data_IF_272866662517
#
_entry.id   IF_272866662517
#
_cell.length_a   1.000
_cell.length_b   1.000
_cell.length_c   1.000
_cell.angle_alpha   90.00
_cell.angle_beta   90.00
_cell.angle_gamma   90.00
#
_symmetry.space_group_name_H-M   'P 1'
#
loop_
_entity.id
_entity.type
_entity.pdbx_description
1 polymer ?
#
# COMPACT_ATOMS: atom_id res chain seq x y z
N UNK A 1 -7.40 14.30 13.08
CA UNK A 1 -9.60 14.23 12.42
C UNK A 1 -10.32 15.39 13.33
N UNK A 2 -11.37 15.74 12.97
CA UNK A 2 -12.46 16.15 13.85
C UNK A 2 -13.73 15.44 14.51
N UNK A 3 -13.96 15.53 15.42
CA UNK A 3 -15.01 14.67 15.98
C UNK A 3 -16.19 14.54 15.42
N UNK A 4 -16.45 15.15 14.17
CA UNK A 4 -17.44 15.07 13.09
C UNK A 4 -17.36 14.27 12.22
N UNK A 5 -16.09 13.94 11.61
CA UNK A 5 -15.83 12.70 10.91
C UNK A 5 -15.46 11.54 11.64
N UNK A 6 -15.08 11.19 12.79
CA UNK A 6 -15.45 10.13 12.91
C UNK A 6 -16.25 9.82 13.63
N UNK A 7 -17.37 10.55 14.06
CA UNK A 7 -18.94 10.41 13.76
C UNK A 7 -19.56 9.59 12.47
N UNK A 8 -18.76 10.09 11.75
CA UNK A 8 -19.55 9.87 10.10
C UNK A 8 -18.92 8.65 10.30
N UNK A 9 -17.70 8.24 10.07
CA UNK A 9 -16.91 7.02 9.68
C UNK A 9 -17.72 5.66 10.80
N UNK A 10 -17.85 6.09 12.11
CA UNK A 10 -18.14 5.20 12.93
C UNK A 10 -20.23 4.46 12.60
N UNK A 11 -20.47 5.62 11.98
CA UNK A 11 -22.07 5.43 11.59
C UNK A 11 -21.95 4.57 9.84
N UNK A 12 -20.91 4.85 9.08
CA UNK A 12 -20.46 4.14 8.01
C UNK A 12 -20.28 2.54 8.35
N UNK A 13 -18.97 2.09 9.16
CA UNK A 13 -18.55 0.81 9.45
C UNK A 13 -20.02 0.25 10.50
N UNK A 14 -21.08 0.80 11.17
CA UNK A 14 -21.32 -0.20 11.65
C UNK A 14 -23.13 0.02 11.20
N UNK A 15 -22.95 0.65 9.85
CA UNK A 15 -23.85 0.76 9.44
C UNK A 15 -25.76 0.79 10.15
N UNK A 16 -25.61 1.52 11.13
CA UNK A 16 -26.41 2.76 11.86
C UNK A 16 -27.62 3.19 11.59
N UNK A 17 -27.40 3.60 9.72
CA UNK A 17 -28.82 4.14 9.17
C UNK A 17 -28.74 3.75 7.35
N UNK A 18 -27.94 3.28 6.73
CA UNK A 18 -28.23 2.64 5.82
C UNK A 18 -26.87 1.61 5.85
N UNK A 19 -27.07 0.42 4.70
CA UNK A 19 -25.78 -0.35 4.51
C UNK A 19 -24.66 0.24 3.42
N UNK A 20 -23.88 -0.45 3.44
CA UNK A 20 -22.46 0.35 2.65
C UNK A 20 -21.67 -0.88 2.01
N UNK A 21 -21.51 -0.64 1.08
CA UNK A 21 -20.08 -1.53 0.69
C UNK A 21 -18.79 -1.79 1.57
N UNK A 22 -18.61 -3.26 1.33
CA UNK A 22 -17.61 -3.59 2.44
C UNK A 22 -16.49 -3.16 2.32
N UNK A 23 -15.61 -2.65 1.31
CA UNK A 23 -14.57 -1.74 0.93
C UNK A 23 -15.18 -0.30 1.63
N UNK A 24 -15.92 0.18 1.74
CA UNK A 24 -16.38 1.44 2.29
C UNK A 24 -16.46 1.49 3.56
N UNK A 25 -17.10 0.13 4.58
CA UNK A 25 -17.00 -0.32 5.60
C UNK A 25 -15.41 -0.14 5.93
N UNK A 26 -14.64 -1.15 5.78
CA UNK A 26 -13.19 -1.61 5.97
C UNK A 26 -12.39 -0.07 5.90
N UNK A 27 -12.42 0.99 4.96
CA UNK A 27 -12.06 2.38 4.58
C UNK A 27 -12.42 3.49 5.84
N UNK A 28 -13.97 2.96 6.60
CA UNK A 28 -13.98 3.98 7.89
C UNK A 28 -13.21 3.32 8.62
N UNK A 29 -13.35 1.99 9.32
CA UNK A 29 -12.28 1.14 10.25
C UNK A 29 -11.16 2.31 9.77
N UNK A 30 -10.36 2.25 9.30
CA UNK A 30 -8.96 2.54 8.47
C UNK A 30 -8.47 3.64 9.12
N UNK A 31 -10.09 4.46 9.00
CA UNK A 31 -9.72 6.04 9.01
C UNK A 31 -9.86 6.36 10.79
N UNK A 32 -10.70 5.30 11.41
CA UNK A 32 -10.75 5.14 12.81
C UNK A 32 -9.75 4.88 13.60
N UNK A 33 -8.84 3.72 13.11
CA UNK A 33 -7.99 3.06 13.58
C UNK A 33 -6.38 4.17 13.61
N UNK A 34 -6.37 4.83 12.45
CA UNK A 34 -4.94 5.36 12.00
C UNK A 34 -4.98 6.91 12.70
N UNK A 35 -6.04 7.32 13.08
CA UNK A 35 -6.23 8.86 13.72
C UNK A 35 -6.75 9.22 14.77
N UNK A 36 -6.23 8.63 15.77
CA UNK A 36 -5.94 8.87 17.30
C UNK A 36 -7.13 8.25 17.72
N UNK A 37 -7.18 7.11 17.25
CA UNK A 37 -8.51 6.15 17.76
C UNK A 37 -9.05 6.05 19.21
N UNK A 38 -10.30 6.11 19.93
CA UNK A 38 -10.73 5.98 21.29
C UNK A 38 -10.69 4.95 21.93
N UNK A 39 -10.72 4.23 22.75
CA UNK A 39 -10.86 2.90 23.12
C UNK A 39 -11.65 2.09 22.75
N UNK A 40 -12.94 3.23 22.60
CA UNK A 40 -14.68 2.58 22.43
C UNK A 40 -14.23 2.32 20.79
N UNK A 41 -13.59 2.91 20.27
CA UNK A 41 -13.37 2.84 18.52
C UNK A 41 -13.16 1.66 18.31
N UNK A 42 -11.61 0.81 18.84
CA UNK A 42 -11.62 -0.16 18.75
C UNK A 42 -11.78 -1.48 19.55
N UNK A 43 -12.62 -1.05 20.90
CA UNK A 43 -13.57 -2.22 21.21
C UNK A 43 -14.84 -2.61 20.09
N UNK A 44 -15.43 -1.64 20.13
CA UNK A 44 -16.63 -1.45 18.73
C UNK A 44 -16.25 -2.42 17.49
N UNK A 45 -15.22 -2.08 17.26
CA UNK A 45 -14.68 -3.15 16.06
C UNK A 45 -14.36 -3.97 15.95
N UNK A 46 -13.72 -4.85 17.39
CA UNK A 46 -13.13 -5.67 17.42
C UNK A 46 -14.42 -6.79 17.74
N UNK A 47 -15.78 -5.94 18.73
CA UNK A 47 -17.14 -6.64 18.48
C UNK A 47 -17.59 -6.86 17.73
N UNK A 48 -17.86 -6.00 16.75
CA UNK A 48 -18.05 -6.41 15.46
C UNK A 48 -17.69 -7.18 14.67
N UNK A 49 -16.43 -7.87 14.80
CA UNK A 49 -15.72 -9.15 13.90
C UNK A 49 -16.49 -10.15 14.34
N UNK A 50 -17.33 -10.46 15.10
CA UNK A 50 -18.11 -11.66 15.89
C UNK A 50 -19.84 -11.70 14.41
N UNK A 51 -20.27 -10.45 14.15
CA UNK A 51 -21.30 -10.40 12.96
C UNK A 51 -21.10 -9.93 11.74
N UNK A 52 -19.63 -9.54 11.27
CA UNK A 52 -18.80 -9.36 9.88
C UNK A 52 -18.38 -10.83 9.69
N UNK A 53 -18.59 -10.70 7.99
CA UNK A 53 -17.63 -11.74 7.05
C UNK A 53 -17.10 -12.50 7.59
N UNK A 54 -16.80 -13.66 7.13
CA UNK A 54 -15.09 -14.19 7.23
C UNK A 54 -14.09 -13.63 7.40
N UNK A 55 -13.91 -13.20 5.90
CA UNK A 55 -12.58 -12.28 5.25
C UNK A 55 -12.32 -11.48 5.69
N UNK A 56 -13.74 -10.44 6.27
CA UNK A 56 -13.75 -9.21 6.46
C UNK A 56 -13.41 -8.92 8.16
N UNK A 57 -14.00 -9.55 8.81
CA UNK A 57 -13.66 -9.84 10.54
C UNK A 57 -12.05 -10.65 10.22
N UNK A 58 -11.70 -11.16 9.72
CA UNK A 58 -10.17 -11.63 9.72
C UNK A 58 -9.31 -10.46 9.74
N UNK A 59 -9.14 -9.50 7.95
CA UNK A 59 -8.57 -8.50 8.19
C UNK A 59 -8.39 -7.37 9.08
N UNK A 60 -9.89 -7.24 9.78
CA UNK A 60 -9.91 -6.03 10.70
C UNK A 60 -8.82 -6.43 11.57
N UNK A 61 -9.38 -8.23 12.60
CA UNK A 61 -8.61 -8.46 13.48
C UNK A 61 -7.39 -8.57 13.38
N UNK A 62 -6.56 -8.72 11.94
CA UNK A 62 -5.45 -8.55 12.01
C UNK A 62 -4.69 -6.85 11.63
N UNK A 63 -5.57 -6.43 11.44
CA UNK A 63 -5.41 -5.15 11.27
C UNK A 63 -4.85 -5.03 12.55
N UNK A 64 -5.99 -4.79 13.52
CA UNK A 64 -5.86 -4.34 14.90
C UNK A 64 -4.34 -4.94 15.69
N UNK A 65 -3.98 -6.36 15.43
CA UNK A 65 -2.99 -7.28 15.74
C UNK A 65 -1.74 -6.64 15.44
N UNK A 66 -1.55 -6.34 14.24
CA UNK A 66 -0.82 -5.25 13.11
C UNK A 66 -0.18 -3.92 13.93
N UNK A 67 -1.39 -3.43 14.20
CA UNK A 67 -1.28 -1.79 15.40
C UNK A 67 -0.38 -2.35 16.26
N UNK A 68 -0.71 -3.48 17.01
CA UNK A 68 0.40 -3.41 18.23
C UNK A 68 2.06 -3.79 17.61
N UNK A 69 2.23 -4.56 16.65
CA UNK A 69 3.51 -4.97 16.17
C UNK A 69 4.01 -3.42 15.94
N UNK A 70 3.57 -3.20 14.99
CA UNK A 70 4.08 -1.82 14.13
C UNK A 70 4.42 -0.60 15.59
N UNK A 71 5.61 -0.09 15.92
CA UNK A 71 5.71 0.55 17.00
C UNK A 71 5.37 1.61 17.18
N UNK A 72 4.95 2.80 15.54
CA UNK A 72 4.53 4.17 15.55
C UNK A 72 3.41 4.08 15.48
N UNK A 73 2.78 3.12 15.34
CA UNK A 73 1.29 3.26 14.48
C UNK A 73 0.54 3.84 15.71
N UNK A 74 -0.56 5.01 16.19
CA UNK A 74 -0.92 5.53 16.72
C UNK A 74 -1.86 4.66 17.78
N UNK A 75 -2.31 4.02 17.22
CA UNK A 75 -3.72 2.66 17.98
C UNK A 75 -2.73 1.91 19.04
N UNK A 76 -1.18 1.47 19.10
CA UNK A 76 -0.40 0.38 19.55
C UNK A 76 -0.53 0.68 21.08
N UNK A 77 -0.84 1.87 21.48
CA UNK A 77 -0.69 2.08 23.28
C UNK A 77 -2.38 1.78 23.50
N UNK A 78 -3.43 2.36 23.03
CA UNK A 78 -4.73 2.12 23.50
C UNK A 78 -4.86 0.56 22.73
N UNK A 79 -4.80 -0.76 21.78
CA UNK A 79 -4.63 -1.68 21.90
C UNK A 79 -4.41 -2.52 22.62
N UNK A 80 -2.91 -1.90 23.17
CA UNK A 80 -2.44 -2.66 24.18
C UNK A 80 -3.26 -2.76 25.49
N UNK A 81 -3.30 -1.72 25.82
CA UNK A 81 -4.55 -1.41 27.20
C UNK A 81 -5.72 -2.63 26.88
N UNK A 82 -6.38 -2.37 25.57
CA UNK A 82 -7.37 -2.98 25.37
C UNK A 82 -7.34 -4.75 25.79
N UNK A 83 -6.30 -4.80 25.19
CA UNK A 83 -6.53 -6.33 24.84
C UNK A 83 -5.85 -7.00 26.33
N UNK A 84 -5.63 -6.20 27.48
CA UNK A 84 -5.83 -6.61 28.65
C UNK A 84 -6.71 -7.70 29.22
N UNK A 85 -7.96 -7.20 28.99
CA UNK A 85 -9.30 -7.29 28.95
C UNK A 85 -9.30 -8.74 28.56
N UNK A 86 -9.59 -9.86 29.48
CA UNK A 86 -9.88 -11.55 28.54
C UNK A 86 -11.47 -11.52 27.44
N UNK A 87 -12.04 -10.48 27.90
CA UNK A 87 -13.13 -10.86 27.31
C UNK A 87 -13.37 -10.46 25.89
N UNK A 88 -11.72 -9.94 25.35
CA UNK A 88 -11.84 -9.40 24.42
C UNK A 88 -10.84 -9.97 23.70
N UNK A 89 -9.83 -10.16 24.35
CA UNK A 89 -8.60 -10.81 24.03
C UNK A 89 -8.68 -12.48 24.35
N UNK A 90 -9.14 -13.30 23.84
CA UNK A 90 -9.16 -14.67 23.98
C UNK A 90 -9.46 -15.10 22.77
N UNK A 91 -9.18 -16.54 22.54
CA UNK A 91 -8.76 -17.54 21.57
C UNK A 91 -10.12 -17.63 20.83
N UNK A 92 -11.09 -18.04 21.64
CA UNK A 92 -12.86 -17.49 20.63
C UNK A 92 -12.99 -16.66 19.97
N UNK A 93 -12.41 -15.55 19.99
CA UNK A 93 -12.60 -14.35 19.69
C UNK A 93 -11.79 -14.30 18.14
N UNK A 94 -10.45 -14.25 18.72
CA UNK A 94 -9.01 -14.32 17.98
C UNK A 94 -8.82 -15.50 16.90
N UNK A 95 -9.74 -16.35 17.17
CA UNK A 95 -9.17 -17.90 16.07
C UNK A 95 -10.67 -17.73 14.65
N UNK A 96 -10.43 -16.42 14.11
CA UNK A 96 -11.19 -16.87 12.83
C UNK A 96 -10.66 -17.18 11.59
N UNK A 97 -11.44 -18.19 10.84
CA UNK A 97 -11.16 -18.56 9.68
C UNK A 97 -11.54 -17.66 8.56
N UNK A 98 -10.14 -17.10 8.18
CA UNK A 98 -10.09 -16.42 6.48
C UNK A 98 -8.68 -16.55 6.15
N UNK A 99 -8.35 -16.12 4.90
CA UNK A 99 -7.14 -16.37 3.95
C UNK A 99 -6.66 -14.47 4.37
N UNK A 100 -7.71 -13.58 4.19
CA UNK A 100 -7.47 -12.11 4.80
C UNK A 100 -6.21 -12.05 5.41
N UNK A 101 -5.23 -10.84 5.05
CA UNK A 101 -3.88 -10.62 5.90
C UNK A 101 -3.44 -9.27 6.05
N UNK A 102 -3.12 -8.63 6.95
CA UNK A 102 -2.43 -7.42 6.97
C UNK A 102 -1.00 -7.60 7.44
N UNK A 103 -0.05 -7.04 7.21
CA UNK A 103 1.35 -6.56 7.64
C UNK A 103 1.96 -5.74 7.70
N UNK A 104 2.69 -5.03 8.75
CA UNK A 104 3.84 -4.14 8.54
C UNK A 104 5.09 -4.77 9.02
N UNK A 105 6.32 -4.54 8.20
CA UNK A 105 7.80 -4.55 8.83
C UNK A 105 8.78 -3.55 8.32
N UNK A 106 9.89 -3.05 8.88
CA UNK A 106 10.31 -2.36 8.69
C UNK A 106 11.35 -3.13 7.68
N UNK A 107 11.78 -2.26 6.28
CA UNK A 107 12.36 -2.23 5.41
C UNK A 107 14.05 -2.04 5.73
N UNK A 108 14.32 -0.17 5.72
CA UNK A 108 15.44 0.28 6.63
C UNK A 108 15.13 0.65 7.91
N UNK A 109 16.36 0.54 8.97
CA UNK A 109 16.07 1.45 9.96
C UNK A 109 17.49 2.34 10.38
N UNK A 110 17.62 3.21 10.67
CA UNK A 110 18.24 4.21 10.54
C UNK A 110 18.47 5.06 11.81
N UNK A 111 19.28 5.89 12.33
CA UNK A 111 19.31 6.30 13.99
C UNK A 111 18.31 7.73 14.00
N UNK A 112 17.75 7.76 12.39
CA UNK A 112 16.86 9.11 12.16
C UNK A 112 15.65 8.84 11.06
N UNK A 113 16.05 7.50 9.98
CA UNK A 113 15.23 7.39 9.31
C UNK A 113 14.45 5.92 9.37
N UNK A 114 13.05 5.70 9.52
CA UNK A 114 12.35 4.32 9.26
C UNK A 114 11.53 4.15 8.14
N UNK A 115 12.32 3.15 7.40
CA UNK A 115 11.39 2.79 5.93
C UNK A 115 10.80 1.62 6.18
N UNK A 116 8.92 1.45 5.95
CA UNK A 116 8.64 0.35 6.63
C UNK A 116 8.01 0.16 5.19
N UNK A 117 7.28 -1.25 4.92
CA UNK A 117 6.31 -2.01 4.06
C UNK A 117 5.18 -2.60 4.60
N UNK A 118 4.00 -2.31 4.30
CA UNK A 118 2.89 -2.85 4.45
C UNK A 118 2.45 -3.17 3.42
N UNK A 119 1.29 -4.33 3.36
CA UNK A 119 0.64 -5.05 3.09
C UNK A 119 -0.60 -6.06 3.12
N UNK A 120 -1.40 -5.36 2.41
CA UNK A 120 -3.06 -5.42 2.81
C UNK A 120 -3.19 -6.52 1.67
N UNK A 121 -4.17 -7.73 2.57
CA UNK A 121 -4.57 -8.42 1.30
C UNK A 121 -6.39 -8.76 1.77
N UNK A 122 -7.50 -8.07 1.20
CA UNK A 122 -8.41 -8.44 1.13
C UNK A 122 -9.29 -10.18 0.73
N UNK A 123 -9.66 -11.13 0.60
CA UNK A 123 -9.97 -11.91 -0.41
C UNK A 123 -11.63 -12.13 -0.20
N UNK A 124 -12.45 -12.42 -0.90
CA UNK A 124 -13.89 -12.81 -1.11
C UNK A 124 -14.04 -13.91 -0.22
N UNK A 125 -15.04 -15.14 0.15
CA UNK A 125 -15.74 -15.78 0.41
C UNK A 125 -15.75 -16.96 -1.19
N UNK A 126 -14.90 -17.86 -1.20
CA UNK A 126 -14.14 -18.36 -2.69
C UNK A 126 -13.24 -18.24 -2.84
N UNK A 127 -12.05 -17.47 -2.15
CA UNK A 127 -10.64 -17.48 -1.94
C UNK A 127 -9.84 -16.38 -3.03
N UNK A 128 -10.42 -15.77 -3.74
CA UNK A 128 -10.29 -14.34 -4.89
C UNK A 128 -9.92 -13.36 -4.15
N UNK A 129 -8.57 -12.85 -4.62
CA UNK A 129 -8.17 -11.62 -3.76
C UNK A 129 -9.40 -10.41 -4.35
N UNK A 130 -9.63 -9.65 -3.36
CA UNK A 130 -10.53 -8.03 -3.67
C UNK A 130 -9.50 -7.34 -4.14
N UNK A 131 -8.69 -7.01 -2.94
CA UNK A 131 -8.38 -5.94 -3.49
C UNK A 131 -7.08 -6.36 -2.22
N UNK A 132 -6.00 -5.73 -2.74
CA UNK A 132 -3.96 -5.86 -2.56
C UNK A 132 -4.21 -4.32 -2.40
N UNK A 133 -3.41 -4.01 -1.03
CA UNK A 133 -2.63 -2.67 -0.75
C UNK A 133 -0.79 -3.21 0.03
N UNK A 134 -0.25 -2.39 -0.82
CA UNK A 134 1.06 -2.34 -0.90
C UNK A 134 1.61 -1.14 -0.64
N UNK A 135 1.97 -0.79 0.59
CA UNK A 135 2.52 0.18 1.21
C UNK A 135 3.99 0.89 1.47
N UNK A 136 4.67 1.55 1.20
CA UNK A 136 5.71 2.34 1.31
C UNK A 136 5.84 3.66 1.62
N UNK A 137 6.02 3.38 3.30
CA UNK A 137 6.20 4.42 4.14
C UNK A 137 7.39 4.74 4.87
N UNK A 138 7.75 6.42 4.73
CA UNK A 138 8.95 6.89 5.54
C UNK A 138 8.77 7.49 6.65
N UNK A 139 9.27 7.10 7.85
CA UNK A 139 9.25 7.88 9.12
C UNK A 139 10.47 8.82 9.25
N UNK A 140 10.47 10.12 9.59
CA UNK A 140 11.97 10.74 9.83
C UNK A 140 11.26 11.93 10.72
N UNK A 141 11.72 11.81 12.32
CA UNK A 141 11.45 13.31 13.12
C UNK A 141 10.64 13.23 13.38
N UNK A 142 9.40 12.43 13.48
CA UNK A 142 7.67 12.50 13.92
C UNK A 142 6.62 12.65 12.59
N UNK A 143 7.57 12.93 11.38
CA UNK A 143 7.06 12.94 10.60
C UNK A 143 6.61 11.79 9.62
N UNK A 144 5.88 11.68 9.21
CA UNK A 144 5.69 10.99 7.92
C UNK A 144 5.05 10.66 6.68
N UNK A 145 5.73 10.23 5.68
CA UNK A 145 6.06 10.41 4.20
C UNK A 145 5.46 9.13 3.36
N UNK A 146 4.13 8.80 2.71
CA UNK A 146 3.84 7.92 1.98
C UNK A 146 4.55 8.05 0.36
N UNK A 147 5.59 6.97 0.61
CA UNK A 147 6.48 7.21 -0.32
C UNK A 147 5.98 6.84 -1.71
N UNK A 148 5.06 5.64 -1.54
CA UNK A 148 4.54 5.21 -2.54
C UNK A 148 3.17 4.41 -2.04
N UNK A 149 2.21 3.87 -2.65
CA UNK A 149 1.01 2.77 -2.30
C UNK A 149 0.34 2.45 -3.98
N UNK A 150 0.11 1.27 -3.70
CA UNK A 150 -0.53 0.30 -5.01
C UNK A 150 -1.16 -0.04 -4.52
N UNK A 151 -2.57 0.17 -4.77
CA UNK A 151 -3.51 -0.55 -4.50
C UNK A 151 -4.35 -1.89 -5.76
N UNK A 152 -4.16 -2.83 -5.87
CA UNK A 152 -4.96 -4.04 -6.94
C UNK A 152 -6.51 -4.04 -6.63
N UNK A 153 -7.34 -3.97 -7.59
CA UNK A 153 -8.63 -4.20 -7.19
C UNK A 153 -9.21 -5.41 -8.24
N UNK A 154 -9.71 -6.18 -7.81
CA UNK A 154 -10.68 -7.08 -8.48
C UNK A 154 -11.88 -7.17 -8.40
N UNK A 155 -13.29 -7.51 -9.13
CA UNK A 155 -14.44 -7.72 -8.79
C UNK A 155 -15.25 -8.69 -9.74
N UNK A 156 -16.15 -9.56 -9.64
CA UNK A 156 -16.40 -10.55 -10.24
C UNK A 156 -16.05 -11.82 -10.60
N UNK A 157 -14.42 -11.88 -10.33
CA UNK A 157 -14.02 -13.42 -10.32
C UNK A 157 -14.38 -14.55 -9.79
N UNK A 158 -15.00 -14.36 -8.92
CA UNK A 158 -16.26 -15.35 -8.46
C UNK A 158 -17.14 -15.84 -9.34
N UNK A 159 -17.70 -15.23 -10.09
CA UNK A 159 -18.73 -15.60 -11.56
C UNK A 159 -17.68 -16.62 -12.63
N UNK A 160 -16.60 -16.56 -12.48
CA UNK A 160 -15.66 -17.65 -13.31
C UNK A 160 -15.09 -19.08 -13.25
N UNK A 161 -15.63 -19.43 -11.50
CA UNK A 161 -15.41 -20.50 -10.94
C UNK A 161 -17.18 -21.00 -10.45
N UNK A 162 -18.18 -20.74 -10.96
CA UNK A 162 -19.90 -20.66 -10.83
C UNK A 162 -20.29 -21.27 -9.59
N UNK A 163 -19.62 -19.77 -8.98
CA UNK A 163 -20.02 -19.93 -7.35
C UNK A 163 -21.46 -18.69 -8.02
N UNK A 164 -22.14 -19.35 -7.11
CA UNK A 164 -24.27 -18.69 -7.37
C UNK A 164 -23.48 -17.29 -6.72
N UNK A 165 -23.72 -16.15 -6.59
CA UNK A 165 -23.96 -15.00 -5.91
C UNK A 165 -25.60 -14.96 -5.72
N UNK A 166 -25.48 -14.52 -4.11
CA UNK A 166 -26.49 -14.49 -3.23
C UNK A 166 -27.62 -14.22 -4.33
N UNK A 167 -28.89 -14.54 -3.95
CA UNK A 167 -29.99 -14.12 -4.55
C UNK A 167 -30.13 -12.55 -3.99
N UNK A 168 -30.64 -11.98 -5.52
CA UNK A 168 -30.92 -10.34 -5.22
C UNK A 168 -29.94 -9.22 -5.80
N UNK A 169 -28.27 -9.34 -6.01
CA UNK A 169 -27.19 -8.79 -6.23
C UNK A 169 -27.08 -8.68 -8.08
N UNK A 170 -27.13 -7.80 -8.48
CA UNK A 170 -26.90 -7.70 -10.26
C UNK A 170 -25.05 -8.24 -9.87
N UNK A 171 -24.89 -9.21 -11.00
CA UNK A 171 -23.38 -10.02 -11.06
C UNK A 171 -22.17 -8.61 -11.11
N UNK A 172 -21.78 -8.28 -10.59
CA UNK A 172 -20.73 -7.38 -10.92
C UNK A 172 -19.85 -7.56 -11.86
N UNK A 173 -19.72 -6.52 -13.07
CA UNK A 173 -18.86 -6.98 -14.34
C UNK A 173 -17.42 -7.09 -13.87
N UNK A 174 -17.44 -8.55 -14.66
CA UNK A 174 -15.81 -8.69 -14.41
C UNK A 174 -15.01 -7.91 -14.32
N UNK A 175 -14.29 -7.10 -13.36
CA UNK A 175 -13.36 -5.84 -13.74
C UNK A 175 -11.68 -6.06 -12.80
N UNK A 176 -10.90 -6.00 -12.89
CA UNK A 176 -9.59 -5.65 -12.48
C UNK A 176 -8.93 -4.27 -12.56
N UNK A 177 -8.14 -3.71 -11.61
CA UNK A 177 -7.31 -2.61 -11.88
C UNK A 177 -6.51 -2.17 -10.52
N UNK A 178 -5.62 -1.51 -11.59
CA UNK A 178 -4.40 -0.60 -10.21
C UNK A 178 -4.88 0.88 -10.37
N UNK A 179 -4.69 1.08 -8.77
CA UNK A 179 -4.62 2.23 -8.36
C UNK A 179 -3.14 2.41 -7.67
N UNK A 180 -2.34 3.71 -8.27
CA UNK A 180 -1.24 3.95 -7.49
C UNK A 180 -1.11 5.57 -6.99
N UNK A 181 -0.49 5.48 -5.82
CA UNK A 181 -0.28 7.11 -5.29
C UNK A 181 1.38 7.33 -5.23
N UNK A 182 1.90 8.35 -5.52
CA UNK A 182 3.33 8.85 -5.53
C UNK A 182 3.71 9.74 -4.51
N UNK A 183 4.44 9.72 -3.56
CA UNK A 183 4.61 11.20 -2.62
C UNK A 183 3.49 12.01 -2.18
N UNK A 184 2.15 11.02 -1.61
CA UNK A 184 0.87 11.67 -1.38
C UNK A 184 0.27 11.97 -2.72
N UNK A 185 0.71 11.75 -4.51
CA UNK A 185 0.00 12.12 -5.19
C UNK A 185 -1.10 11.22 -6.15
N UNK A 186 -2.02 10.80 -5.88
CA UNK A 186 -2.48 9.66 -6.38
C UNK A 186 -2.34 9.84 -8.32
N UNK A 187 -2.29 8.88 -9.15
CA UNK A 187 -2.23 8.76 -10.64
C UNK A 187 -3.61 8.46 -10.82
N UNK A 188 -3.74 8.31 -12.33
CA UNK A 188 -4.73 7.97 -12.59
C UNK A 188 -4.90 6.42 -12.55
N UNK A 189 -6.10 5.94 -11.93
CA UNK A 189 -6.10 4.28 -12.15
C UNK A 189 -5.91 3.76 -13.51
N UNK A 190 -5.49 2.91 -13.67
CA UNK A 190 -5.75 2.17 -14.84
C UNK A 190 -6.25 0.91 -14.79
N UNK A 191 -7.11 0.35 -15.50
CA UNK A 191 -7.61 -1.00 -15.83
C UNK A 191 -7.41 -1.41 -16.31
N UNK A 192 -6.91 -3.20 -15.89
CA UNK A 192 -6.23 -4.22 -16.90
C UNK A 192 -7.65 -5.19 -17.71
N UNK A 193 -8.36 -4.92 -17.40
CA UNK A 193 -9.47 -5.40 -18.17
C UNK A 193 -10.86 -5.27 -17.29
N UNK A 194 -11.71 -4.78 -18.26
CA UNK A 194 -13.46 -5.10 -18.28
C UNK A 194 -14.52 -5.52 -18.61
N UNK A 195 -14.98 -6.57 -18.13
CA UNK A 195 -16.18 -7.95 -18.53
C UNK A 195 -14.98 -8.76 -19.42
N UNK A 196 -15.79 -10.41 -19.35
CA UNK A 196 -15.11 -11.11 -19.69
C UNK A 196 -14.85 -11.50 -21.33
N UNK A 197 -14.84 -10.54 -22.17
CA UNK A 197 -14.75 -10.57 -23.71
C UNK A 197 -13.19 -9.82 -23.55
N UNK A 198 -13.26 -8.49 -22.47
CA UNK A 198 -11.64 -7.93 -22.54
C UNK A 198 -11.24 -9.11 -21.96
N UNK A 199 -11.17 -9.30 -20.94
CA UNK A 199 -10.21 -10.33 -20.37
C UNK A 199 -9.72 -11.07 -21.23
N UNK A 200 -11.04 -12.80 -22.13
CA UNK A 200 -10.28 -13.56 -22.48
C UNK A 200 -9.09 -12.74 -23.60
N UNK A 201 -9.37 -11.65 -24.52
CA UNK A 201 -8.81 -10.70 -25.36
C UNK A 201 -7.55 -10.53 -24.99
N UNK A 202 -7.13 -10.14 -23.70
CA UNK A 202 -5.92 -10.50 -23.01
C UNK A 202 -5.02 -11.46 -22.73
N UNK A 203 -5.83 -12.09 -22.00
CA UNK A 203 -4.98 -13.66 -21.96
C UNK A 203 -4.73 -14.14 -23.21
N UNK A 204 -5.37 -14.13 -23.66
CA UNK A 204 -5.68 -14.71 -25.61
C UNK A 204 -3.87 -13.98 -26.25
N UNK A 205 -4.16 -12.44 -25.64
CA UNK A 205 -2.73 -12.11 -26.34
C UNK A 205 -1.50 -11.34 -25.55
N UNK A 206 -1.75 -12.60 -24.40
CA UNK A 206 -0.54 -12.08 -23.64
C UNK A 206 0.78 -13.21 -23.94
N UNK A 207 2.02 -12.68 -24.05
CA UNK A 207 3.35 -12.78 -24.69
C UNK A 207 3.62 -13.42 -23.74
N UNK A 208 3.53 -13.22 -22.20
CA UNK A 208 4.44 -13.75 -21.17
C UNK A 208 5.55 -12.52 -20.63
N UNK A 209 5.91 -11.33 -21.83
CA UNK A 209 6.84 -10.37 -21.77
C UNK A 209 6.32 -9.40 -20.64
N UNK A 210 7.49 -9.03 -20.07
CA UNK A 210 7.08 -7.74 -18.68
C UNK A 210 6.42 -6.43 -19.40
N UNK A 211 5.87 -5.90 -19.21
CA UNK A 211 4.95 -4.80 -20.05
C UNK A 211 5.57 -3.46 -18.70
N UNK A 212 5.56 -2.45 -19.18
CA UNK A 212 6.18 -1.35 -18.63
C UNK A 212 4.74 -0.19 -18.30
N UNK A 213 4.77 -0.25 -16.73
CA UNK A 213 3.22 0.36 -16.61
C UNK A 213 3.33 1.59 -16.15
N UNK A 214 4.71 2.01 -15.59
CA UNK A 214 5.30 3.86 -15.14
C UNK A 214 6.32 3.87 -15.56
N UNK A 215 6.67 4.86 -16.40
CA UNK A 215 7.59 5.36 -16.45
C UNK A 215 8.18 6.86 -16.90
N UNK A 216 8.94 7.43 -15.78
CA UNK A 216 9.26 8.23 -15.69
C UNK A 216 10.14 8.70 -14.85
N UNK A 217 9.98 10.24 -14.80
CA UNK A 217 11.50 11.07 -13.74
C UNK A 217 10.28 11.85 -13.18
N UNK A 218 10.69 12.58 -12.17
CA UNK A 218 10.36 13.18 -10.93
C UNK A 218 11.26 13.95 -10.09
N UNK A 219 11.08 15.37 -10.58
CA UNK A 219 11.77 16.53 -9.68
C UNK A 219 11.27 16.45 -8.20
N UNK A 220 11.97 16.18 -7.15
CA UNK A 220 11.58 15.78 -6.01
C UNK A 220 12.08 16.81 -4.87
N UNK A 221 12.82 17.32 -5.05
CA UNK A 221 13.88 18.76 -4.41
C UNK A 221 14.10 19.67 -5.49
N UNK A 222 13.80 21.23 -5.15
CA UNK A 222 14.19 21.68 -5.72
C UNK A 222 14.39 23.40 -4.98
N UNK A 223 15.57 23.15 -4.52
CA UNK A 223 16.19 24.62 -3.69
C UNK A 223 16.85 25.58 -3.85
N UNK A 224 16.68 26.25 -4.39
CA UNK A 224 17.41 27.97 -5.12
C UNK A 224 17.33 28.81 -3.37
N UNK A 225 18.58 29.59 -3.21
CA UNK A 225 18.95 30.14 -1.95
C UNK A 225 20.02 30.78 -2.19
N UNK A 226 19.65 32.37 -2.39
CA UNK A 226 20.87 33.46 -2.39
C UNK A 226 20.90 34.07 -1.14
N UNK A 227 22.52 34.05 -0.53
CA UNK A 227 22.88 34.04 0.70
C UNK A 227 23.63 35.25 0.54
N UNK A 228 23.29 36.82 0.79
CA UNK A 228 23.93 37.78 1.40
C UNK A 228 25.04 37.68 2.68
N UNK A 229 26.26 37.53 2.27
CA UNK A 229 27.13 36.92 3.53
C UNK A 229 27.46 38.78 3.89
N UNK A 230 28.11 38.28 5.61
CA UNK A 230 28.39 39.79 6.26
C UNK A 230 29.65 40.62 5.37
N UNK A 231 30.23 39.86 4.52
CA UNK A 231 31.77 40.64 4.23
C UNK A 231 30.71 41.23 2.67
N UNK A 232 29.34 40.87 2.39
CA UNK A 232 28.85 41.53 0.95
C UNK A 232 29.03 41.14 -0.51
N UNK A 233 29.74 39.80 -0.02
CA UNK A 233 29.43 38.99 -1.12
C UNK A 233 28.54 38.28 -1.07
N UNK A 234 28.06 37.81 -2.85
CA UNK A 234 26.86 36.60 -2.99
C UNK A 234 27.18 35.27 -3.01
N UNK A 235 26.51 33.99 -2.22
CA UNK A 235 26.41 32.85 -2.16
C UNK A 235 24.95 32.34 -2.65
N UNK A 236 24.82 31.44 -3.95
CA UNK A 236 23.98 30.35 -4.39
C UNK A 236 24.13 29.52 -3.92
N UNK A 237 23.14 28.48 -3.34
CA UNK A 237 23.09 27.67 -3.05
C UNK A 237 21.80 26.87 -4.05
N UNK A 238 22.41 25.64 -4.38
CA UNK A 238 21.58 25.14 -5.31
C UNK A 238 21.33 23.55 -5.02
N UNK A 239 20.44 22.88 -4.67
CA UNK A 239 19.32 21.82 -4.51
C UNK A 239 18.78 21.42 -5.00
N UNK A 240 19.61 20.41 -5.93
CA UNK A 240 18.22 19.27 -6.86
C UNK A 240 17.61 18.13 -6.51
N UNK A 241 17.35 17.32 -6.37
CA UNK A 241 17.15 16.06 -5.94
C UNK A 241 15.86 15.26 -7.10
N UNK A 242 15.92 14.34 -7.85
CA UNK A 242 15.37 13.77 -9.13
C UNK A 242 15.40 12.25 -8.77
N UNK A 243 14.15 11.82 -8.87
CA UNK A 243 13.99 10.43 -9.17
C UNK A 243 13.04 9.57 -10.21
N UNK A 244 13.98 8.74 -10.95
CA UNK A 244 13.51 8.07 -12.36
C UNK A 244 12.33 6.81 -11.40
N UNK A 245 11.58 6.74 -12.16
CA UNK A 245 11.03 5.52 -11.68
C UNK A 245 10.46 4.51 -12.92
N UNK A 246 10.84 3.02 -13.10
CA UNK A 246 10.69 2.32 -13.94
C UNK A 246 9.72 1.19 -13.33
N UNK A 247 8.53 1.03 -13.68
CA UNK A 247 7.79 -0.29 -12.90
C UNK A 247 7.28 -1.11 -13.94
N UNK A 248 7.48 -2.49 -13.97
CA UNK A 248 7.24 -3.16 -15.45
C UNK A 248 6.50 -4.41 -14.41
N UNK A 249 5.06 -5.08 -15.18
CA UNK A 249 4.70 -6.05 -14.73
C UNK A 249 4.81 -7.23 -15.74
N UNK A 250 4.48 -8.44 -15.26
CA UNK A 250 4.48 -9.62 -16.12
C UNK A 250 3.71 -10.60 -15.38
N UNK A 251 2.51 -11.65 -16.05
CA UNK A 251 1.97 -11.88 -16.05
C UNK A 251 1.63 -13.18 -16.81
N UNK A 252 1.73 -14.50 -15.91
CA UNK A 252 1.72 -15.47 -16.39
C UNK A 252 0.84 -16.57 -15.93
N UNK A 253 -0.35 -17.16 -16.73
CA UNK A 253 -1.71 -17.64 -16.57
C UNK A 253 -1.16 -19.22 -17.31
N UNK A 254 -1.47 -20.47 -16.27
CA UNK A 254 -1.25 -21.77 -16.99
C UNK A 254 -2.80 -22.29 -16.24
N UNK A 255 -4.10 -22.13 -17.18
CA UNK A 255 -4.91 -22.61 -16.69
C UNK A 255 -5.14 -24.23 -16.72
N UNK A 256 -4.13 -25.03 -17.67
CA UNK A 256 -4.10 -26.46 -17.26
C UNK A 256 -3.57 -26.70 -15.83
N UNK A 257 -2.34 -26.19 -15.25
CA UNK A 257 -2.09 -26.62 -14.52
C UNK A 257 -2.70 -25.43 -12.85
N UNK A 258 -3.63 -24.99 -13.50
CA UNK A 258 -4.14 -24.12 -12.60
C UNK A 258 -3.50 -23.02 -11.28
N UNK A 259 -2.32 -22.73 -12.39
CA UNK A 259 -1.01 -21.48 -11.67
C UNK A 259 -1.42 -20.74 -12.08
N UNK A 260 -1.00 -19.40 -11.32
CA UNK A 260 -0.83 -18.16 -11.10
C UNK A 260 0.10 -17.35 -11.26
N UNK A 261 1.50 -16.71 -12.27
CA UNK A 261 2.66 -16.11 -11.41
C UNK A 261 2.23 -14.51 -12.03
N UNK A 262 2.99 -13.68 -11.03
CA UNK A 262 2.87 -12.69 -11.61
C UNK A 262 3.82 -11.92 -10.97
N UNK A 263 4.68 -11.31 -11.70
CA UNK A 263 6.30 -10.29 -11.06
C UNK A 263 6.05 -8.98 -11.58
N UNK A 264 5.96 -8.37 -10.44
CA UNK A 264 5.94 -7.07 -10.84
C UNK A 264 7.53 -6.46 -10.45
N UNK A 265 8.50 -5.76 -11.05
CA UNK A 265 9.64 -5.30 -10.92
C UNK A 265 9.50 -3.86 -11.07
N UNK A 266 10.38 -2.85 -9.97
CA UNK A 266 10.59 -1.55 -9.54
C UNK A 266 12.02 -1.32 -9.25
N UNK A 267 12.30 -0.01 -10.59
CA UNK A 267 13.60 -0.13 -10.55
C UNK A 267 13.20 1.46 -10.21
N UNK A 268 13.94 2.06 -8.90
CA UNK A 268 13.92 3.91 -8.98
C UNK A 268 15.41 3.88 -8.74
N UNK A 269 15.54 5.33 -9.39
CA UNK A 269 17.17 6.09 -9.13
C UNK A 269 17.04 7.09 -8.22
N UNK A 270 17.19 7.49 -7.39
CA UNK A 270 17.56 8.89 -6.87
C UNK A 270 18.94 9.99 -7.34
N UNK A 271 18.76 10.58 -7.66
CA UNK A 271 19.98 11.27 -8.12
C UNK A 271 19.72 12.71 -7.17
N UNK A 272 20.98 13.42 -6.03
CA UNK A 272 21.02 14.23 -6.00
C UNK A 272 22.35 15.35 -6.29
N UNK A 273 21.94 16.64 -6.96
CA UNK A 273 23.02 17.41 -7.23
C UNK A 273 22.94 18.73 -5.97
N UNK A 274 23.88 18.98 -5.60
CA UNK A 274 24.08 19.85 -4.78
C UNK A 274 25.21 20.87 -5.26
N UNK A 275 25.13 22.13 -5.47
CA UNK A 275 25.99 23.42 -5.70
C UNK A 275 25.59 24.29 -4.94
N UNK A 276 27.06 25.05 -4.56
CA UNK A 276 27.12 26.45 -3.65
C UNK A 276 28.44 26.94 -4.57
N UNK A 277 27.68 28.16 -5.24
CA UNK A 277 28.60 29.21 -5.86
C UNK A 277 29.02 30.51 -5.14
N UNK A 278 30.02 30.91 -5.13
CA UNK A 278 30.49 32.40 -4.33
C UNK A 278 30.77 33.10 -5.94
N UNK A 279 30.54 34.00 -5.65
CA UNK A 279 30.55 34.49 -7.14
C UNK A 279 31.13 36.29 -6.75
N UNK A 280 32.09 36.46 -7.23
CA UNK A 280 32.78 37.87 -6.46
C UNK A 280 33.95 38.53 -7.80
N UNK A 281 33.88 39.78 -7.69
CA UNK A 281 34.12 40.48 -8.94
C UNK A 281 35.69 39.63 -9.15
N UNK A 282 36.52 39.36 -8.55
CA UNK A 282 37.64 38.90 -8.38
C UNK A 282 38.02 37.67 -8.03
N UNK A 283 37.11 37.00 -7.86
CA UNK A 283 37.55 35.42 -7.40
C UNK A 283 35.91 34.48 -7.49
N UNK A 284 35.78 33.32 -8.27
CA UNK A 284 34.58 32.55 -8.28
C UNK A 284 35.34 31.13 -7.86
N UNK A 285 34.54 30.99 -7.12
CA UNK A 285 34.61 29.15 -6.28
C UNK A 285 33.21 28.29 -6.54
N UNK A 286 33.36 27.30 -6.74
CA UNK A 286 32.07 26.53 -6.66
C UNK A 286 32.34 25.38 -5.60
N UNK A 287 30.94 24.61 -5.21
CA UNK A 287 31.24 23.03 -4.72
C UNK A 287 30.47 22.94 -5.48
N UNK A 288 30.41 21.60 -5.89
CA UNK A 288 29.81 20.84 -6.72
C UNK A 288 29.33 19.15 -5.63
N UNK A 289 28.64 18.58 -5.02
CA UNK A 289 28.60 17.34 -4.85
C UNK A 289 27.22 16.55 -5.72
N UNK A 290 27.75 15.46 -5.82
CA UNK A 290 26.22 14.70 -6.70
C UNK A 290 26.56 13.40 -5.70
N UNK A 291 25.37 12.90 -5.54
CA UNK A 291 24.79 11.55 -4.70
C UNK A 291 24.06 10.94 -5.42
N UNK A 292 24.77 9.62 -6.22
CA UNK A 292 23.40 8.37 -6.67
C UNK A 292 23.23 7.75 -6.21
N UNK A 293 21.81 7.09 -6.20
CA UNK A 293 21.18 5.48 -5.50
C UNK A 293 20.53 4.78 -6.52
N UNK A 294 20.77 3.54 -6.99
CA UNK A 294 19.76 3.12 -7.74
C UNK A 294 19.15 1.43 -6.71
N UNK A 295 18.28 1.46 -6.87
CA UNK A 295 17.39 0.24 -6.04
C UNK A 295 16.70 -0.35 -7.10
N UNK A 296 16.39 -1.67 -6.99
CA UNK A 296 15.37 -2.74 -7.69
C UNK A 296 14.35 -3.51 -6.50
N UNK A 297 13.39 -3.61 -6.97
CA UNK A 297 12.21 -3.95 -5.97
C UNK A 297 11.62 -5.17 -6.63
N UNK A 298 11.65 -6.65 -6.57
CA UNK A 298 10.81 -7.32 -7.16
C UNK A 298 9.74 -8.07 -6.27
N UNK A 299 8.48 -7.83 -6.98
CA UNK A 299 7.49 -8.31 -5.76
C UNK A 299 7.07 -9.48 -6.92
N UNK A 300 6.72 -11.19 -6.64
CA UNK A 300 6.99 -11.91 -6.76
C UNK A 300 5.64 -12.80 -6.27
N UNK A 301 4.61 -12.61 -6.71
CA UNK A 301 3.12 -13.56 -6.56
C UNK A 301 2.63 -15.14 -7.24
N UNK A 302 2.93 -16.08 -6.23
CA UNK A 302 2.53 -17.36 -6.93
C UNK A 302 1.06 -17.70 -6.49
N UNK A 303 0.38 -18.25 -6.91
CA UNK A 303 -0.98 -18.49 -6.64
C UNK A 303 -1.39 -19.90 -7.32
N UNK A 304 -1.85 -20.95 -6.70
CA UNK A 304 -2.15 -22.07 -6.81
C UNK A 304 -3.84 -22.56 -7.01
N UNK A 305 -4.62 -22.80 -7.98
CA UNK A 305 -5.96 -22.04 -7.60
C UNK A 305 -6.48 -23.89 -7.50
N UNK A 306 -5.70 -24.78 -7.90
CA UNK A 306 -6.16 -26.28 -7.38
C UNK A 306 -7.62 -26.39 -6.63
N UNK A 307 -6.79 -26.26 -5.27
CA UNK A 307 -7.31 -26.99 -4.14
C UNK A 307 -7.93 -25.27 -3.43
N UNK A 308 -9.16 -25.93 -2.56
CA UNK A 308 -9.60 -24.58 -1.71
C UNK A 308 -9.36 -24.60 -0.17
N UNK A 309 -8.66 -24.17 0.43
CA UNK A 309 -8.24 -22.85 0.00
C UNK A 309 -7.34 -22.57 -0.63
N UNK A 310 -6.66 -21.97 -1.95
CA UNK A 310 -6.38 -21.46 -2.57
C UNK A 310 -4.99 -21.02 -1.94
N UNK A 311 -3.93 -21.83 -2.40
CA UNK A 311 -2.59 -21.70 -2.31
C UNK A 311 -2.28 -20.40 -2.92
N UNK A 312 -1.50 -19.13 -1.84
CA UNK A 312 -0.90 -18.08 -2.23
C UNK A 312 0.91 -17.90 -1.75
N UNK A 313 1.60 -17.10 -2.36
CA UNK A 313 2.53 -17.09 -1.85
C UNK A 313 3.47 -16.11 -2.27
N UNK A 314 3.57 -15.26 -1.56
CA UNK A 314 4.19 -13.67 -1.55
C UNK A 314 5.74 -13.50 -1.32
N UNK A 315 6.51 -12.63 -2.48
CA UNK A 315 7.92 -12.46 -2.01
C UNK A 315 8.01 -11.43 -2.26
N UNK A 316 8.70 -10.59 -1.14
CA UNK A 316 9.28 -9.02 -1.84
C UNK A 316 10.75 -9.70 -1.82
N UNK A 317 11.55 -8.80 -2.88
CA UNK A 317 12.76 -9.20 -2.82
C UNK A 317 13.38 -8.21 -3.18
N UNK A 318 14.46 -7.36 -2.75
CA UNK A 318 15.89 -6.37 -3.00
C UNK A 318 16.39 -6.55 -3.10
N UNK A 319 17.30 -6.19 -5.00
CA UNK A 319 18.29 -6.41 -5.25
C UNK A 319 19.36 -5.37 -4.48
N UNK A 320 20.90 -5.73 -4.62
CA UNK A 320 21.81 -5.03 -3.71
C UNK A 320 21.70 -3.43 -4.31
N UNK A 321 21.67 -2.44 -3.93
CA UNK A 321 21.69 -0.92 -4.10
C UNK A 321 23.19 -0.69 -4.19
N UNK A 322 23.58 -0.38 -5.74
CA UNK A 322 24.93 0.54 -6.21
C UNK A 322 24.66 1.87 -6.03
N UNK A 323 25.57 1.92 -4.72
CA UNK A 323 25.56 3.91 -4.19
C UNK A 323 27.01 4.60 -4.63
N UNK A 324 26.78 5.51 -5.69
CA UNK A 324 27.72 6.13 -5.82
C UNK A 324 28.03 7.72 -5.69
#
# INVERSE_FOLDING_TARGET
FSQQVKRAMRRIFHETRRSYEKTCRLAAADVLLDNEPLPMDVVNILLATKELEAEMATLLQMKVQNSLRAEHHPARRIVKDIMRDPRINNYNSFSKVGMSSAFTGPLAVTQDLLSTFGLELLFVEGGFLRKSVSDFSLFSHGHRLHVAEVTLEAQGMESMLGENTPEGEEEPELMAGMSAAFFNVHLRPVVFFKGYADLMAKVLLSSGEPTSVVRGNLLLMDHYQVLPLQSGLQVVVKLQGGLGLDISANMNVNIWEQDLNTSVNTRASLAIDFQAELDAPFFHATMRSQTEAETSMHFDTALRFSESPVLMCLQLREDQVPYR
#
